data_IF_422273396160
#
_entry.id   IF_422273396160
#
_cell.length_a   1.000
_cell.length_b   1.000
_cell.length_c   1.000
_cell.angle_alpha   90.00
_cell.angle_beta   90.00
_cell.angle_gamma   90.00
#
_symmetry.space_group_name_H-M   'P 1'
#
loop_
_entity.id
_entity.type
_entity.pdbx_description
1 polymer ?
#
# COMPACT_ATOMS: atom_id res chain seq x y z
N UNK A 1 26.97 -6.39 27.20
CA UNK A 1 26.44 -6.79 26.94
C UNK A 1 25.20 -6.06 25.97
N UNK A 2 25.44 -6.06 24.80
CA UNK A 2 24.66 -5.51 23.52
C UNK A 2 23.27 -5.85 23.36
N UNK A 3 22.32 -5.27 23.44
CA UNK A 3 20.99 -5.14 23.34
C UNK A 3 20.81 -5.30 21.77
N UNK A 4 20.45 -6.07 21.41
CA UNK A 4 20.22 -6.46 19.73
C UNK A 4 18.79 -6.43 19.25
N UNK A 5 18.32 -5.59 19.98
CA UNK A 5 16.91 -4.75 19.73
C UNK A 5 17.03 -3.57 18.65
N UNK A 6 17.86 -3.62 17.45
CA UNK A 6 18.72 -3.13 16.47
C UNK A 6 17.02 -2.85 15.52
N UNK A 7 16.32 -1.72 15.83
CA UNK A 7 15.37 -1.68 14.92
C UNK A 7 14.59 -1.97 13.91
N UNK A 8 13.72 -3.24 14.37
CA UNK A 8 13.21 -4.11 13.81
C UNK A 8 11.66 -3.62 12.78
N UNK A 9 12.06 -3.53 12.14
CA UNK A 9 11.17 -2.71 10.93
C UNK A 9 9.86 -3.80 10.73
N UNK A 10 8.94 -3.73 11.43
CA UNK A 10 7.55 -4.74 10.80
C UNK A 10 7.45 -4.68 9.89
N UNK A 11 7.68 -5.78 9.11
CA UNK A 11 6.90 -5.68 7.83
C UNK A 11 5.58 -7.65 8.13
N UNK A 12 4.66 -6.75 7.40
CA UNK A 12 3.17 -8.05 7.25
C UNK A 12 3.47 -8.64 6.10
N UNK A 13 4.29 -8.83 5.03
CA UNK A 13 5.17 -9.57 3.89
C UNK A 13 6.31 -9.08 3.36
N UNK A 14 6.95 -10.13 2.74
CA UNK A 14 8.47 -10.43 2.30
C UNK A 14 7.93 -10.30 0.90
N UNK A 15 9.14 -9.79 0.16
CA UNK A 15 9.68 -9.70 -1.17
C UNK A 15 9.01 -11.20 -2.26
N UNK A 16 9.30 -12.70 -1.57
CA UNK A 16 9.24 -13.64 -2.14
C UNK A 16 7.46 -13.18 -2.53
N UNK A 17 6.33 -13.23 -1.09
CA UNK A 17 5.29 -13.11 -1.37
C UNK A 17 4.81 -12.31 -2.01
N UNK A 18 5.13 -11.01 -2.49
CA UNK A 18 5.16 -9.89 -3.32
C UNK A 18 5.24 -10.65 -4.34
N UNK A 19 6.08 -11.55 -5.01
CA UNK A 19 6.75 -11.93 -6.07
C UNK A 19 5.32 -13.18 -6.89
N UNK A 20 4.79 -13.38 -5.50
CA UNK A 20 3.31 -14.62 -6.18
C UNK A 20 2.36 -13.60 -6.55
N UNK A 21 2.06 -12.35 -5.97
CA UNK A 21 1.07 -11.24 -6.25
C UNK A 21 1.42 -10.14 -7.62
N UNK A 22 2.42 -10.29 -8.18
CA UNK A 22 2.84 -9.36 -9.42
C UNK A 22 3.61 -9.99 -10.19
N UNK A 23 3.72 -9.60 -11.85
CA UNK A 23 4.28 -10.28 -12.61
C UNK A 23 5.92 -10.20 -12.84
N UNK A 24 6.93 -10.31 -12.88
CA UNK A 24 8.23 -10.08 -13.26
C UNK A 24 8.44 -8.75 -13.60
N UNK A 25 7.85 -8.32 -14.73
CA UNK A 25 7.95 -7.16 -15.64
C UNK A 25 7.12 -6.32 -14.61
N UNK A 26 6.45 -6.79 -13.64
CA UNK A 26 5.84 -5.53 -12.67
C UNK A 26 6.96 -4.82 -11.49
N UNK A 27 7.64 -6.30 -11.24
CA UNK A 27 9.05 -5.89 -10.11
C UNK A 27 10.21 -5.38 -10.83
N UNK A 28 10.03 -5.43 -12.21
CA UNK A 28 11.53 -4.64 -12.62
C UNK A 28 11.37 -3.59 -12.76
N UNK A 29 9.59 -2.47 -12.64
CA UNK A 29 9.76 -1.66 -12.30
C UNK A 29 10.38 -0.57 -11.38
N UNK A 30 10.32 -1.54 -10.48
CA UNK A 30 11.06 -1.31 -8.97
C UNK A 30 12.87 -1.60 -9.21
N UNK A 31 13.59 -0.26 -8.32
CA UNK A 31 14.67 -0.53 -8.16
C UNK A 31 15.14 -2.11 -7.70
N UNK A 32 16.24 -2.56 -7.08
CA UNK A 32 16.65 -3.87 -6.93
C UNK A 32 16.28 -3.97 -5.23
N UNK A 33 16.34 -2.62 -5.17
CA UNK A 33 16.32 -2.34 -3.45
C UNK A 33 15.26 -2.06 -3.14
N UNK A 34 14.27 -1.02 -3.69
CA UNK A 34 12.86 -0.50 -3.53
C UNK A 34 11.85 -1.44 -3.40
N UNK A 35 11.94 -2.87 -3.12
CA UNK A 35 10.51 -3.45 -3.47
C UNK A 35 10.32 -3.64 -1.31
N UNK A 36 11.49 -4.11 -1.51
CA UNK A 36 11.05 -4.20 0.59
C UNK A 36 10.55 -2.45 1.27
N UNK A 37 10.94 -1.69 0.74
CA UNK A 37 10.60 -0.50 1.46
C UNK A 37 9.11 -0.07 1.03
N UNK A 38 8.88 -0.42 -0.34
CA UNK A 38 7.42 -0.21 -0.90
C UNK A 38 6.67 -1.17 -0.15
N UNK A 39 6.85 -2.29 0.55
CA UNK A 39 5.92 -3.32 1.41
C UNK A 39 6.09 -2.64 2.67
N UNK A 40 7.41 -1.90 2.97
CA UNK A 40 7.03 -1.03 4.71
C UNK A 40 6.36 -0.52 4.32
N UNK A 41 6.28 0.52 3.30
CA UNK A 41 5.12 1.96 3.63
C UNK A 41 3.90 1.45 3.33
N UNK A 42 3.50 0.42 2.61
CA UNK A 42 2.24 -0.56 2.55
C UNK A 42 1.53 -1.15 3.94
N UNK A 43 2.90 -1.81 4.87
CA UNK A 43 2.89 -1.98 5.59
C UNK A 43 2.05 -0.98 7.27
N UNK A 44 1.95 0.02 6.95
CA UNK A 44 1.85 1.35 7.51
C UNK A 44 0.73 2.19 7.50
N UNK A 45 -0.02 1.83 6.15
CA UNK A 45 -1.28 1.55 5.21
C UNK A 45 -2.02 0.54 6.06
N UNK A 46 -1.42 -0.07 5.81
CA UNK A 46 -2.53 -1.60 6.24
C UNK A 46 -2.54 -1.60 8.08
N UNK A 47 -1.57 -0.89 8.75
CA UNK A 47 -1.70 -1.38 10.01
C UNK A 47 -2.33 -0.05 10.33
N UNK A 48 -2.30 1.23 9.84
CA UNK A 48 -3.20 2.32 9.95
C UNK A 48 -4.69 1.86 10.02
N UNK A 49 -5.17 0.96 8.86
CA UNK A 49 -6.58 0.87 8.78
C UNK A 49 -6.89 0.15 9.40
N UNK A 50 -6.09 -1.03 9.99
CA UNK A 50 -6.55 -2.23 11.25
C UNK A 50 -6.22 -1.89 12.30
N UNK A 51 -5.94 -0.57 12.74
CA UNK A 51 -5.41 0.10 14.17
C UNK A 51 -5.96 0.09 15.90
N UNK A 52 -7.63 -0.21 15.11
CA UNK A 52 -9.34 -0.15 15.69
C UNK A 52 -9.52 -1.99 16.25
N UNK A 53 -9.01 -2.81 15.56
CA UNK A 53 -9.24 -4.04 14.96
C UNK A 53 -8.07 -4.68 16.36
N UNK A 54 -8.84 -5.44 17.07
CA UNK A 54 -8.26 -6.72 18.36
C UNK A 54 -8.04 -7.81 17.69
N UNK A 55 -6.56 -7.85 18.10
CA UNK A 55 -5.77 -9.58 17.84
C UNK A 55 -4.78 -9.52 18.51
N UNK A 56 -4.65 -10.92 18.99
CA UNK A 56 -3.19 -11.09 19.48
C UNK A 56 -2.12 -11.34 18.41
N UNK A 57 -0.82 -10.58 19.26
CA UNK A 57 0.41 -10.17 18.97
C UNK A 57 1.31 -10.74 19.11
N UNK A 58 2.37 -11.71 18.32
CA UNK A 58 3.30 -12.23 18.34
C UNK A 58 4.94 -10.82 18.85
N UNK A 59 5.80 -11.05 19.74
CA UNK A 59 6.54 -9.67 20.28
C UNK A 59 7.07 -9.02 19.08
N UNK A 60 6.95 -9.90 17.91
CA UNK A 60 7.44 -8.90 16.94
C UNK A 60 6.21 -8.37 16.06
N UNK A 61 5.56 -8.03 16.70
CA UNK A 61 4.36 -7.38 16.05
C UNK A 61 3.27 -7.76 14.81
N UNK A 62 3.34 -9.21 14.78
CA UNK A 62 2.94 -9.59 13.46
C UNK A 62 1.38 -10.85 14.26
N UNK A 63 0.96 -10.56 13.76
CA UNK A 63 -0.33 -11.74 14.22
C UNK A 63 -0.65 -12.53 14.73
N UNK A 64 -0.56 -13.52 16.02
CA UNK A 64 -0.37 -14.69 16.08
C UNK A 64 -1.68 -16.17 15.81
N UNK A 65 -2.80 -15.58 14.82
CA UNK A 65 -3.49 -16.20 13.91
C UNK A 65 -2.94 -16.32 12.79
N UNK A 66 -2.75 -17.43 12.11
CA UNK A 66 -2.21 -17.52 10.63
C UNK A 66 -3.09 -16.59 9.48
N UNK A 67 -4.53 -16.80 9.88
CA UNK A 67 -5.02 -16.50 9.03
C UNK A 67 -5.42 -14.88 8.95
N UNK A 68 -5.58 -14.50 10.04
CA UNK A 68 -4.79 -12.68 9.81
C UNK A 68 -3.44 -12.62 9.32
N UNK A 69 -2.60 -13.00 10.17
CA UNK A 69 -1.38 -13.02 9.32
C UNK A 69 -0.91 -12.84 7.51
N UNK A 70 -1.76 -13.83 6.55
CA UNK A 70 -1.90 -14.21 5.88
C UNK A 70 -2.92 -13.02 5.09
N UNK A 71 -3.82 -12.59 5.65
CA UNK A 71 -4.62 -11.41 5.53
C UNK A 71 -4.30 -10.14 5.04
N UNK A 72 -3.53 -9.75 6.18
CA UNK A 72 -2.42 -8.98 6.15
C UNK A 72 -1.03 -8.55 5.30
N UNK A 73 -0.26 -9.94 4.98
CA UNK A 73 0.12 -9.90 3.89
C UNK A 73 -0.40 -9.65 2.80
N UNK A 74 -1.22 -10.57 2.01
CA UNK A 74 -2.28 -10.18 0.81
C UNK A 74 -2.39 -9.12 0.38
N UNK A 75 -3.11 -8.45 1.62
CA UNK A 75 -3.56 -6.69 1.78
C UNK A 75 -2.23 -5.88 1.38
N UNK A 76 -0.80 -5.65 2.16
CA UNK A 76 0.06 -5.13 1.81
C UNK A 76 0.80 -5.73 0.53
N UNK A 77 1.06 -6.46 0.04
CA UNK A 77 0.85 -7.25 -1.37
C UNK A 77 0.45 -6.83 -2.52
N UNK A 78 -1.73 -6.30 -2.45
CA UNK A 78 -1.91 -5.78 -3.13
C UNK A 78 -1.89 -4.47 -2.92
N UNK A 79 -1.49 -3.58 -1.95
CA UNK A 79 -1.39 -1.97 -2.28
C UNK A 79 -0.43 -2.13 -2.81
N UNK A 80 1.36 -2.89 -2.80
CA UNK A 80 2.29 -2.76 -3.66
C UNK A 80 1.62 -2.70 -4.97
N UNK A 81 1.17 -4.07 -5.07
CA UNK A 81 0.86 -4.12 -6.82
C UNK A 81 0.07 -3.00 -7.86
N UNK A 82 -0.99 -2.15 -6.27
CA UNK A 82 -1.67 -1.27 -7.03
C UNK A 82 -1.20 -0.04 -7.35
N UNK A 83 0.17 0.13 -6.20
CA UNK A 83 1.33 1.10 -6.90
C UNK A 83 2.27 1.09 -7.42
N UNK A 84 2.26 -0.25 -8.48
CA UNK A 84 3.48 -0.60 -9.43
C UNK A 84 2.40 -0.12 -10.79
N UNK A 85 0.94 -0.85 -10.47
CA UNK A 85 0.18 -0.70 -11.76
C UNK A 85 -0.25 0.71 -12.23
N UNK A 86 0.12 1.80 -11.55
CA UNK A 86 -0.56 3.20 -11.53
C UNK A 86 0.78 3.99 -11.31
N UNK A 87 1.56 3.22 -11.77
CA UNK A 87 3.28 3.84 -11.72
C UNK A 87 3.47 4.92 -10.69
N UNK A 88 3.10 4.20 -9.13
CA UNK A 88 2.76 5.49 -8.26
C UNK A 88 4.75 5.19 -7.37
N UNK A 89 5.23 6.47 -7.03
CA UNK A 89 6.06 6.23 -6.13
C UNK A 89 5.85 6.42 -4.82
N UNK A 90 5.55 5.45 -3.78
CA UNK A 90 5.42 6.05 -1.85
C UNK A 90 6.59 6.46 -1.39
N UNK A 91 7.72 6.19 -2.28
CA UNK A 91 9.42 6.56 -1.62
C UNK A 91 9.53 8.17 -1.80
N UNK A 92 8.83 8.58 -2.40
CA UNK A 92 9.04 9.93 -3.40
C UNK A 92 8.52 11.04 -1.98
N UNK A 93 7.05 10.47 -1.55
CA UNK A 93 6.41 11.40 -0.72
C UNK A 93 5.48 12.02 -1.44
N UNK A 94 4.55 12.95 -0.88
CA UNK A 94 3.75 13.89 -2.11
C UNK A 94 4.53 14.23 -3.20
N UNK A 95 5.74 13.96 -3.58
CA UNK A 95 6.03 14.33 -4.45
C UNK A 95 6.56 13.03 -5.66
N UNK A 96 6.56 12.20 -5.13
CA UNK A 96 5.95 10.75 -6.33
C UNK A 96 5.14 10.72 -6.90
N UNK A 97 4.00 11.60 -7.29
CA UNK A 97 3.17 12.00 -7.92
C UNK A 97 3.89 12.48 -9.53
N UNK A 98 4.55 11.82 -10.31
CA UNK A 98 5.21 12.01 -11.52
C UNK A 98 4.24 13.26 -12.45
N UNK A 99 4.17 14.66 -11.95
CA UNK A 99 3.15 15.32 -12.86
C UNK A 99 2.97 14.78 -14.10
N UNK A 100 2.00 13.88 -14.30
CA UNK A 100 1.77 14.05 -15.81
C UNK A 100 1.32 14.95 -16.29
N UNK A 101 1.54 15.76 -17.62
CA UNK A 101 1.98 17.21 -18.07
C UNK A 101 0.47 17.01 -18.74
N UNK A 102 -0.37 17.69 -18.09
CA UNK A 102 -1.63 17.77 -18.40
C UNK A 102 -1.36 19.52 -18.80
N UNK A 103 -1.71 19.16 -20.37
CA UNK A 103 -1.55 20.49 -21.18
C UNK A 103 -0.13 20.78 -21.70
N UNK A 104 0.28 20.53 -23.12
CA UNK A 104 1.00 21.41 -23.85
C UNK A 104 -0.41 22.59 -24.75
N UNK A 105 -0.70 23.57 -24.39
CA UNK A 105 -1.34 24.39 -25.12
C UNK A 105 -1.65 24.78 -26.47
N UNK A 106 -1.63 24.64 -27.19
CA UNK A 106 -1.76 24.51 -29.08
C UNK A 106 -3.27 25.05 -29.46
N UNK A 107 -3.42 26.35 -28.96
CA UNK A 107 -4.03 27.33 -29.56
C UNK A 107 -5.95 25.88 -29.33
N UNK A 108 -6.50 26.62 -28.00
CA UNK A 108 -8.21 26.94 -28.28
C UNK A 108 -9.20 26.17 -28.04
N UNK A 109 -8.78 24.45 -27.80
CA UNK A 109 -9.87 23.70 -26.94
C UNK A 109 -8.86 23.27 -25.65
N UNK A 110 -9.92 23.57 -24.80
CA UNK A 110 -10.13 23.37 -23.39
C UNK A 110 -10.74 22.12 -22.61
N UNK A 111 -9.78 20.94 -22.38
CA UNK A 111 -10.18 19.44 -21.22
C UNK A 111 -9.84 19.66 -20.29
N UNK A 112 -10.28 20.18 -19.15
CA UNK A 112 -9.48 20.35 -17.47
C UNK A 112 -10.49 19.49 -17.21
N UNK A 113 -11.13 18.39 -17.26
CA UNK A 113 -11.84 17.60 -16.44
C UNK A 113 -11.35 16.41 -15.85
N UNK A 114 -10.35 15.76 -16.71
CA UNK A 114 -10.13 14.03 -16.84
C UNK A 114 -8.83 14.23 -15.61
N UNK A 115 -8.00 14.99 -15.65
CA UNK A 115 -6.38 15.15 -15.08
C UNK A 115 -6.50 15.70 -13.67
N UNK A 116 -7.13 16.68 -12.92
CA UNK A 116 -7.73 16.61 -11.27
C UNK A 116 -8.30 15.24 -10.78
N UNK A 117 -9.30 14.97 -11.62
CA UNK A 117 -9.59 13.44 -10.72
C UNK A 117 -8.99 12.57 -10.87
N UNK A 118 -7.77 11.78 -11.78
CA UNK A 118 -6.53 11.31 -12.02
C UNK A 118 -5.77 11.33 -10.61
N UNK A 119 -5.61 13.05 -10.74
CA UNK A 119 -4.59 13.54 -9.53
C UNK A 119 -5.35 13.24 -7.98
N UNK A 120 -6.24 13.21 -8.14
CA UNK A 120 -6.61 13.05 -6.55
C UNK A 120 -6.76 11.65 -6.05
N UNK A 121 -6.97 10.62 -7.30
CA UNK A 121 -7.36 9.32 -6.97
C UNK A 121 -6.38 8.69 -6.65
N UNK A 122 -4.79 9.13 -7.49
CA UNK A 122 -3.35 9.00 -7.42
C UNK A 122 -3.15 9.09 -5.95
N UNK A 123 -3.38 10.40 -5.51
CA UNK A 123 -2.86 11.15 -4.05
C UNK A 123 -3.87 10.24 -2.86
N UNK A 124 -4.66 9.89 -3.27
CA UNK A 124 -5.55 8.81 -2.26
C UNK A 124 -5.18 7.43 -2.57
N UNK A 125 -4.22 7.32 -3.70
CA UNK A 125 -3.51 5.49 -3.30
C UNK A 125 -2.25 5.87 -2.33
N UNK A 126 -1.96 6.95 -2.05
CA UNK A 126 -0.27 7.42 -1.54
C UNK A 126 -0.82 7.23 0.16
N UNK A 127 -2.00 7.72 0.35
CA UNK A 127 -2.40 7.96 1.93
C UNK A 127 -2.81 7.06 2.55
N UNK A 128 -3.89 6.31 1.80
CA UNK A 128 -4.97 5.47 2.11
C UNK A 128 -4.62 4.10 1.12
N UNK A 129 -5.49 3.24 2.08
CA UNK A 129 -5.85 1.43 1.35
C UNK A 129 -6.45 1.50 -0.14
N UNK A 130 -6.15 0.81 -0.56
CA UNK A 130 -7.09 0.52 -1.95
C UNK A 130 -8.29 -0.71 -1.73
N UNK A 131 -9.01 0.09 -2.47
CA UNK A 131 -10.41 -0.89 -2.23
C UNK A 131 -10.24 -2.41 -2.13
N UNK A 132 -9.43 -2.94 -2.96
CA UNK A 132 -9.22 -4.16 -3.07
C UNK A 132 -8.41 -4.89 -2.00
N UNK A 133 -7.44 -4.24 -1.30
CA UNK A 133 -7.01 -4.65 0.08
C UNK A 133 -7.51 -4.36 1.06
N UNK A 134 -8.50 -3.46 1.20
CA UNK A 134 -9.65 -3.19 1.95
C UNK A 134 -10.51 -4.21 2.56
N UNK A 135 -11.04 -5.07 1.19
CA UNK A 135 -12.05 -6.04 0.85
C UNK A 135 -11.36 -7.53 1.27
N UNK A 136 -10.14 -7.59 0.87
CA UNK A 136 -9.40 -8.63 1.39
C UNK A 136 -9.39 -8.97 3.29
N UNK A 137 -8.40 -7.80 4.00
CA UNK A 137 -8.58 -7.14 5.25
C UNK A 137 -10.20 -7.57 5.79
N UNK A 138 -11.62 -7.27 5.14
CA UNK A 138 -12.67 -7.78 5.97
C UNK A 138 -13.30 -9.12 5.54
N UNK A 139 -12.65 -9.79 4.90
CA UNK A 139 -12.72 -10.85 4.06
C UNK A 139 -12.25 -12.02 5.24
N UNK A 140 -11.13 -10.96 6.19
CA UNK A 140 -10.73 -11.68 7.34
C UNK A 140 -11.46 -11.32 8.70
N UNK A 141 -12.35 -10.62 8.78
CA UNK A 141 -13.08 -9.56 10.36
C UNK A 141 -12.28 -8.43 10.12
N UNK A 142 -11.06 -7.82 9.38
CA UNK A 142 -10.21 -6.71 9.82
C UNK A 142 -10.66 -5.80 9.25
N UNK A 143 -10.37 -4.54 9.47
CA UNK A 143 -10.88 -3.51 9.12
C UNK A 143 -12.58 -3.05 8.73
N UNK A 144 -13.35 -3.65 9.68
CA UNK A 144 -14.20 -4.02 9.89
C UNK A 144 -14.79 -2.94 10.35
N UNK A 145 -14.54 -1.86 9.98
CA UNK A 145 -15.24 -0.53 10.75
C UNK A 145 -17.00 -0.59 10.96
N UNK A 146 -16.78 -0.33 12.77
CA UNK A 146 -18.11 -0.59 13.30
C UNK A 146 -18.92 1.36 12.19
N UNK A 147 -19.80 0.64 11.41
CA UNK A 147 -20.26 1.45 10.67
C UNK A 147 -21.39 1.89 11.53
N UNK A 148 -20.89 3.46 12.38
CA UNK A 148 -21.67 4.37 12.92
C UNK A 148 -22.82 4.84 11.63
N UNK A 149 -23.57 4.05 11.74
CA UNK A 149 -25.11 4.24 10.60
C UNK A 149 -25.01 6.26 10.76
N UNK A 150 -24.94 6.68 10.19
CA UNK A 150 -25.59 8.14 10.41
C UNK A 150 -26.90 8.04 9.70
#
# INVERSE_FOLDING_TARGET
MSDPQRNLVLTYATVDQLAEHVTAAQLDKLADSDAARYIREATQLVRTATKNDMYDVTPAGVPTDPILADALAIATCIQVREWIRNDINPLAGAAGLTPTVASASTNGSSVSYISTEQAVARARLLTELTDTARTKLRSAGLASAMVARR
#
